data_IF_180213483219
#
_entry.id   IF_180213483219
#
_cell.length_a   1.000
_cell.length_b   1.000
_cell.length_c   1.000
_cell.angle_alpha   90.00
_cell.angle_beta   90.00
_cell.angle_gamma   90.00
#
_symmetry.space_group_name_H-M   'P 1'
#
loop_
_entity.id
_entity.type
_entity.pdbx_description
1 polymer ?
#
# COMPACT_ATOMS: atom_id res chain seq x y z
N UNK A 1 -5.61 18.67 -32.51
CA UNK A 1 -5.26 17.36 -33.48
C UNK A 1 -4.20 18.27 -33.67
N UNK A 2 -3.39 19.29 -34.23
CA UNK A 2 -2.60 19.74 -35.03
C UNK A 2 -1.23 19.37 -34.03
N UNK A 3 -0.89 19.21 -32.65
CA UNK A 3 -0.12 18.24 -31.65
C UNK A 3 0.30 17.06 -32.24
N UNK A 4 -0.62 16.39 -32.61
CA UNK A 4 -0.63 14.99 -32.39
C UNK A 4 -0.14 14.70 -34.36
N UNK A 5 -0.93 15.56 -35.48
CA UNK A 5 -0.03 15.86 -36.45
C UNK A 5 0.99 15.88 -36.95
N UNK A 6 1.74 16.92 -35.83
CA UNK A 6 3.12 17.34 -35.77
C UNK A 6 4.09 15.99 -34.97
N UNK A 7 3.66 14.95 -34.46
CA UNK A 7 3.98 14.34 -33.75
C UNK A 7 4.47 14.83 -32.17
N UNK A 8 4.34 16.06 -31.76
CA UNK A 8 4.47 16.19 -30.43
C UNK A 8 3.73 15.92 -29.26
N UNK A 9 2.83 15.49 -29.98
CA UNK A 9 2.06 15.12 -28.52
C UNK A 9 1.71 13.43 -28.60
N UNK A 10 1.52 12.54 -27.43
CA UNK A 10 1.44 11.08 -27.94
C UNK A 10 0.01 10.80 -28.43
N UNK A 11 -0.48 9.96 -29.33
CA UNK A 11 -1.64 9.95 -29.59
C UNK A 11 -2.40 9.28 -28.25
N UNK A 12 -2.16 8.17 -28.16
CA UNK A 12 -2.57 7.61 -26.07
C UNK A 12 -2.65 8.52 -25.17
N UNK A 13 -2.23 9.62 -25.35
CA UNK A 13 -2.49 10.61 -24.16
C UNK A 13 -3.54 11.36 -24.96
N UNK A 14 -4.01 11.19 -25.96
CA UNK A 14 -4.72 12.38 -26.39
C UNK A 14 -6.28 12.16 -25.86
N UNK A 15 -6.54 11.12 -25.91
CA UNK A 15 -8.26 10.39 -25.40
C UNK A 15 -8.37 11.77 -23.80
N UNK A 16 -7.42 10.93 -22.53
CA UNK A 16 -7.36 11.45 -21.53
C UNK A 16 -7.48 13.22 -21.37
N UNK A 17 -6.12 13.21 -22.52
CA UNK A 17 -6.78 15.18 -22.05
C UNK A 17 -7.34 15.42 -22.65
N UNK A 18 -7.98 15.42 -23.50
CA UNK A 18 -9.29 15.78 -24.23
C UNK A 18 -10.15 15.68 -23.27
N UNK A 19 -10.74 14.60 -22.76
CA UNK A 19 -11.80 14.61 -21.57
C UNK A 19 -11.09 15.01 -20.05
N UNK A 20 -10.18 14.93 -19.32
CA UNK A 20 -10.05 16.28 -18.79
C UNK A 20 -9.87 17.55 -19.18
N UNK A 21 -9.45 17.81 -20.38
CA UNK A 21 -9.90 19.46 -20.87
C UNK A 21 -10.91 20.15 -21.21
N UNK A 22 -11.74 18.85 -20.98
CA UNK A 22 -13.01 19.25 -21.60
C UNK A 22 -13.58 19.90 -20.21
N UNK A 23 -13.22 18.89 -19.04
CA UNK A 23 -14.18 19.24 -17.83
C UNK A 23 -13.12 20.22 -17.25
N UNK A 24 -12.14 20.51 -17.52
CA UNK A 24 -11.03 21.40 -16.84
C UNK A 24 -10.41 22.48 -17.54
N UNK A 25 -11.61 23.58 -18.27
CA UNK A 25 -10.71 24.04 -19.35
C UNK A 25 -9.79 25.18 -19.16
N UNK A 26 -9.89 25.46 -17.61
CA UNK A 26 -8.99 26.41 -16.72
C UNK A 26 -6.99 25.67 -17.15
N UNK A 27 -7.50 24.95 -16.98
CA UNK A 27 -6.04 23.65 -17.23
C UNK A 27 -4.92 23.98 -18.36
N UNK A 28 -5.89 24.70 -19.64
CA UNK A 28 -5.44 24.88 -20.98
C UNK A 28 -4.41 25.61 -20.64
N UNK A 29 -2.74 25.70 -21.67
CA UNK A 29 -2.08 26.70 -21.53
C UNK A 29 -2.25 27.93 -21.85
N UNK A 30 -2.50 28.92 -21.78
CA UNK A 30 -3.01 30.54 -21.84
C UNK A 30 -2.56 30.88 -22.76
N UNK A 31 -1.25 30.77 -22.96
CA UNK A 31 0.21 31.32 -23.74
C UNK A 31 -0.07 30.74 -25.40
N UNK A 32 -1.17 31.37 -26.49
CA UNK A 32 -0.80 30.84 -27.82
C UNK A 32 0.22 31.19 -28.74
N UNK A 33 1.24 31.92 -27.96
CA UNK A 33 2.42 32.69 -29.02
C UNK A 33 3.64 31.25 -28.80
N UNK A 34 3.33 30.28 -27.57
CA UNK A 34 4.08 28.84 -27.52
C UNK A 34 4.47 27.78 -28.67
N UNK A 35 5.41 27.66 -29.39
CA UNK A 35 5.45 26.76 -30.40
C UNK A 35 4.81 25.46 -30.06
N UNK A 36 5.10 24.72 -31.07
CA UNK A 36 3.93 22.98 -30.87
C UNK A 36 4.52 22.36 -30.64
N UNK A 37 6.10 22.39 -30.31
CA UNK A 37 7.01 21.53 -29.45
C UNK A 37 6.77 21.31 -28.29
N UNK A 38 7.28 23.01 -27.57
CA UNK A 38 6.58 23.25 -26.26
C UNK A 38 5.38 22.66 -25.71
N UNK A 39 3.95 23.30 -26.41
CA UNK A 39 2.73 22.41 -25.95
C UNK A 39 2.80 21.19 -25.99
N UNK A 40 3.19 20.52 -27.04
CA UNK A 40 3.24 19.20 -26.99
C UNK A 40 3.68 18.50 -25.94
N UNK A 41 5.00 18.66 -25.93
CA UNK A 41 5.96 18.27 -24.32
C UNK A 41 5.07 18.45 -23.03
N UNK A 42 4.80 20.28 -23.12
CA UNK A 42 3.55 20.02 -21.83
C UNK A 42 2.56 19.38 -21.63
N UNK A 43 1.97 19.13 -22.48
CA UNK A 43 0.66 18.06 -23.20
C UNK A 43 1.04 16.70 -21.99
N UNK A 44 1.90 16.31 -22.79
CA UNK A 44 2.81 14.58 -22.58
C UNK A 44 2.80 14.53 -20.92
N UNK A 45 3.53 15.84 -20.61
CA UNK A 45 4.14 15.65 -19.25
C UNK A 45 2.87 15.49 -18.65
N UNK A 46 1.45 16.85 -18.31
CA UNK A 46 0.17 16.76 -17.63
C UNK A 46 -0.49 15.31 -17.93
N UNK A 47 -0.52 14.69 -19.14
CA UNK A 47 -1.16 13.29 -19.31
C UNK A 47 -0.41 12.29 -18.32
N UNK A 48 1.01 12.46 -18.19
CA UNK A 48 1.88 11.71 -17.05
C UNK A 48 1.22 11.66 -16.28
N UNK A 49 1.41 12.92 -15.58
CA UNK A 49 0.64 13.19 -14.15
C UNK A 49 -0.55 12.92 -13.81
N UNK A 50 -1.81 12.88 -14.94
CA UNK A 50 -3.13 12.49 -14.98
C UNK A 50 -3.09 10.72 -14.83
N UNK A 51 -2.13 10.07 -15.62
CA UNK A 51 -2.04 8.30 -15.51
C UNK A 51 -1.92 8.55 -14.02
N UNK A 52 -0.42 8.74 -13.77
CA UNK A 52 0.02 8.78 -12.56
C UNK A 52 -0.88 8.58 -11.15
N UNK A 53 -1.89 9.86 -11.33
CA UNK A 53 -3.07 10.20 -10.05
C UNK A 53 -3.94 8.89 -10.72
N UNK A 54 -3.97 8.50 -11.60
CA UNK A 54 -5.44 7.62 -11.99
C UNK A 54 -4.91 6.35 -11.48
N UNK A 55 -3.52 5.42 -11.67
CA UNK A 55 -3.27 4.04 -11.22
C UNK A 55 -2.20 4.23 -10.25
N UNK A 56 -2.11 5.10 -9.15
CA UNK A 56 -1.54 4.53 -7.75
C UNK A 56 -3.05 5.42 -6.91
N UNK A 57 -3.13 4.33 -6.01
CA UNK A 57 -3.43 4.99 -4.47
C UNK A 57 -2.84 6.13 -4.18
N UNK A 58 -3.88 6.89 -3.26
CA UNK A 58 -3.38 7.97 -2.30
C UNK A 58 -2.37 7.55 -1.25
N UNK A 59 -2.10 6.04 -0.71
CA UNK A 59 -1.60 5.54 0.02
C UNK A 59 -0.22 5.39 -0.54
N UNK A 60 0.20 4.87 -1.71
CA UNK A 60 1.23 4.76 -2.31
C UNK A 60 2.10 5.46 -3.02
N UNK A 61 0.95 6.82 -2.97
CA UNK A 61 1.66 8.46 -3.42
C UNK A 61 2.20 9.09 -2.31
N UNK A 62 1.72 8.87 -0.81
CA UNK A 62 1.98 8.97 0.40
C UNK A 62 3.20 8.52 0.80
N UNK A 63 3.79 7.42 0.36
CA UNK A 63 4.52 6.44 0.73
C UNK A 63 5.71 6.00 -0.39
N UNK A 64 5.64 5.09 -0.64
CA UNK A 64 6.41 4.06 -1.79
C UNK A 64 6.22 5.36 -3.20
N UNK A 65 5.76 6.14 -3.63
CA UNK A 65 5.89 6.81 -4.72
C UNK A 65 5.57 8.05 -5.04
N UNK A 66 5.61 8.26 -3.62
CA UNK A 66 5.90 9.82 -2.93
C UNK A 66 7.10 10.63 -3.99
N UNK A 67 8.22 10.11 -4.14
CA UNK A 67 9.55 11.27 -4.47
C UNK A 67 9.14 10.87 -6.69
N UNK A 68 8.64 10.37 -6.81
CA UNK A 68 8.12 10.07 -8.27
C UNK A 68 7.00 11.43 -8.47
N UNK A 69 5.76 11.35 -7.93
CA UNK A 69 4.90 12.13 -7.70
C UNK A 69 5.83 13.54 -7.88
N UNK A 70 6.46 14.32 -6.81
CA UNK A 70 7.00 15.13 -6.53
C UNK A 70 7.51 15.33 -7.31
N UNK A 71 8.62 14.83 -8.32
CA UNK A 71 9.23 14.92 -9.62
C UNK A 71 8.19 15.46 -10.43
N UNK A 72 7.32 14.31 -11.08
CA UNK A 72 6.48 15.11 -11.77
C UNK A 72 5.22 16.17 -11.81
N UNK A 73 5.38 16.59 -10.41
CA UNK A 73 4.54 17.37 -10.51
C UNK A 73 5.39 18.71 -10.60
N UNK A 74 6.81 18.60 -10.28
CA UNK A 74 7.67 19.72 -10.36
C UNK A 74 7.88 20.00 -11.95
N UNK A 75 8.05 18.56 -12.81
CA UNK A 75 7.73 19.24 -13.78
C UNK A 75 6.54 19.63 -14.62
N UNK A 76 5.94 19.49 -14.32
CA UNK A 76 4.20 19.95 -14.43
C UNK A 76 3.99 21.46 -13.99
N UNK A 77 4.68 22.22 -12.89
CA UNK A 77 4.91 23.15 -13.01
C UNK A 77 5.80 24.12 -13.60
N UNK A 78 6.68 23.93 -14.44
CA UNK A 78 7.71 24.61 -15.01
C UNK A 78 6.63 25.50 -16.29
N UNK A 79 6.10 24.37 -16.79
CA UNK A 79 5.26 24.59 -17.65
C UNK A 79 3.65 25.98 -17.13
N UNK A 80 3.11 26.59 -18.32
CA UNK A 80 2.42 27.22 -17.91
C UNK A 80 0.99 27.35 -17.71
N UNK A 81 0.75 26.28 -17.15
CA UNK A 81 -0.90 25.37 -16.38
C UNK A 81 -1.01 26.50 -15.37
N UNK A 82 -2.06 25.97 -15.02
CA UNK A 82 -3.15 26.73 -13.61
C UNK A 82 -2.46 26.45 -12.26
N UNK A 83 -1.75 27.01 -12.25
CA UNK A 83 -1.22 27.03 -10.31
C UNK A 83 -1.99 26.99 -9.83
N UNK A 84 -2.97 26.99 -9.50
CA UNK A 84 -3.98 26.69 -8.52
C UNK A 84 -4.44 25.74 -8.27
N UNK A 85 -4.69 25.28 -9.69
CA UNK A 85 -5.24 23.92 -10.28
C UNK A 85 -4.15 22.52 -9.57
N UNK A 86 -3.05 23.13 -10.08
CA UNK A 86 -2.12 22.06 -9.73
C UNK A 86 -1.46 22.11 -7.98
N UNK A 87 -1.85 23.42 -6.97
CA UNK A 87 -1.97 23.80 -5.40
C UNK A 87 -2.45 22.84 -5.15
N UNK A 88 -3.93 22.69 -5.91
CA UNK A 88 -5.24 21.93 -5.61
C UNK A 88 -4.87 20.50 -5.39
N UNK A 89 -3.74 19.83 -6.93
CA UNK A 89 -3.44 18.48 -7.20
C UNK A 89 -3.02 18.12 -5.86
N UNK A 90 -1.63 19.18 -5.66
CA UNK A 90 -0.71 19.04 -4.21
C UNK A 90 -1.41 18.92 -3.28
N UNK A 91 -2.32 19.39 -2.54
CA UNK A 91 -2.94 19.56 -1.42
C UNK A 91 -3.78 18.23 -1.36
N UNK A 92 -4.69 17.88 -2.44
CA UNK A 92 -5.39 16.52 -2.23
C UNK A 92 -4.74 15.30 -2.16
N UNK A 93 -3.31 15.44 -2.54
CA UNK A 93 -2.88 13.88 -2.87
C UNK A 93 -1.37 13.91 -1.85
N UNK A 94 -0.93 15.23 -1.14
CA UNK A 94 -0.59 14.88 -0.12
C UNK A 94 -0.40 15.56 1.29
N UNK A 95 -1.66 15.87 1.52
CA UNK A 95 -2.64 16.52 2.29
C UNK A 95 -3.93 16.14 2.64
N UNK A 96 -4.61 14.60 2.04
CA UNK A 96 -6.03 13.52 2.21
C UNK A 96 -6.24 14.01 3.71
N UNK A 97 -5.64 14.04 4.94
CA UNK A 97 -6.00 14.14 6.53
C UNK A 97 -7.32 15.24 6.18
N UNK A 98 -7.33 16.02 5.01
CA UNK A 98 -8.06 18.09 5.24
C UNK A 98 -9.24 17.43 4.89
N UNK A 99 -9.60 16.31 3.91
CA UNK A 99 -10.80 15.69 3.46
C UNK A 99 -11.59 14.32 4.42
N UNK A 100 -10.39 14.18 5.42
CA UNK A 100 -11.12 13.27 6.41
C UNK A 100 -11.76 14.01 7.54
N UNK A 101 -12.54 13.89 7.99
CA UNK A 101 -13.41 14.53 9.29
C UNK A 101 -12.07 14.26 10.66
N UNK A 102 -11.43 15.24 10.97
CA UNK A 102 -10.16 15.30 12.20
C UNK A 102 -10.74 13.96 13.24
N UNK A 103 -12.32 13.91 13.57
CA UNK A 103 -12.51 13.12 14.33
C UNK A 103 -12.55 11.76 14.10
N UNK A 104 -12.86 11.27 12.90
CA UNK A 104 -12.66 10.13 11.56
C UNK A 104 -11.28 9.21 11.92
N UNK A 105 -10.40 10.15 11.76
CA UNK A 105 -8.68 9.77 11.77
C UNK A 105 -8.29 9.62 13.23
N UNK A 106 -8.60 10.65 14.01
CA UNK A 106 -8.25 10.02 15.72
C UNK A 106 -9.04 9.05 15.84
N UNK A 107 -10.19 8.84 15.52
CA UNK A 107 -10.81 7.28 16.11
C UNK A 107 -10.47 5.97 15.21
N UNK A 108 -9.54 6.30 13.97
CA UNK A 108 -8.88 5.45 13.19
C UNK A 108 -7.45 4.95 13.77
N UNK A 109 -6.92 6.04 14.83
CA UNK A 109 -5.35 6.31 15.62
C UNK A 109 -6.06 5.45 16.96
N UNK A 110 -7.20 5.81 17.56
CA UNK A 110 -7.05 5.37 18.91
C UNK A 110 -7.66 3.80 18.52
N UNK A 111 -8.57 3.05 17.82
CA UNK A 111 -8.68 2.16 16.72
C UNK A 111 -7.30 0.79 16.49
N UNK A 112 -6.17 1.67 15.88
CA UNK A 112 -4.95 1.03 16.13
C UNK A 112 -4.53 0.94 17.10
N UNK A 113 -4.03 1.79 17.84
CA UNK A 113 -3.64 1.52 19.36
C UNK A 113 -4.47 0.34 20.06
N UNK A 114 -5.10 0.33 20.23
CA UNK A 114 -6.12 -0.88 20.74
C UNK A 114 -5.97 -2.34 20.25
N UNK A 115 -5.87 -2.30 18.84
CA UNK A 115 -5.87 -3.72 18.40
C UNK A 115 -4.34 -3.57 17.81
N UNK A 116 -3.28 -2.65 18.40
CA UNK A 116 -2.18 -3.62 18.20
C UNK A 116 -1.67 -3.91 19.99
N UNK A 117 -2.39 -3.29 21.01
CA UNK A 117 -1.98 -4.04 22.35
C UNK A 117 -3.03 -5.17 22.10
N UNK A 118 -4.05 -5.54 21.74
CA UNK A 118 -5.21 -6.61 21.32
C UNK A 118 -3.92 -7.92 20.57
N UNK A 119 -3.17 -7.56 19.81
CA UNK A 119 -2.29 -7.73 19.22
C UNK A 119 -1.20 -8.36 19.59
N UNK A 120 -0.27 -8.03 20.88
CA UNK A 120 0.19 -8.15 21.73
C UNK A 120 0.07 -8.76 22.84
N UNK A 121 -1.31 -8.64 23.36
CA UNK A 121 -1.60 -9.62 24.27
C UNK A 121 -2.35 -11.46 23.81
N UNK A 122 -2.52 -11.03 22.54
CA UNK A 122 -2.73 -12.75 22.03
C UNK A 122 -1.69 -13.52 21.71
N UNK A 123 -0.57 -12.48 21.08
CA UNK A 123 1.02 -13.14 21.19
C UNK A 123 1.59 -13.93 22.53
N UNK A 124 1.31 -12.93 23.81
CA UNK A 124 1.69 -13.22 25.04
C UNK A 124 1.23 -14.68 24.93
N UNK A 125 -0.44 -14.48 25.38
CA UNK A 125 -0.83 -15.96 25.19
C UNK A 125 -0.64 -17.24 24.29
N UNK A 126 -0.68 -16.86 23.05
CA UNK A 126 0.06 -17.84 22.41
C UNK A 126 1.22 -17.86 23.05
N UNK A 127 2.45 -17.81 23.50
CA UNK A 127 3.67 -18.02 23.71
C UNK A 127 3.51 -19.11 24.58
N UNK A 128 2.89 -18.80 25.92
CA UNK A 128 2.27 -18.88 27.10
C UNK A 128 1.77 -20.73 26.92
N UNK A 129 0.71 -20.50 25.96
CA UNK A 129 0.06 -21.99 25.84
C UNK A 129 1.24 -23.32 24.56
N UNK A 130 1.95 -22.35 23.80
CA UNK A 130 3.14 -23.13 22.97
C UNK A 130 4.13 -23.33 24.01
N UNK A 131 4.02 -23.42 25.46
CA UNK A 131 5.20 -23.78 26.13
C UNK A 131 4.28 -24.41 27.03
N UNK A 132 3.24 -24.68 27.16
CA UNK A 132 2.75 -25.69 28.45
C UNK A 132 2.42 -26.79 27.29
N UNK A 133 2.21 -26.57 26.04
CA UNK A 133 2.12 -27.80 24.96
C UNK A 133 3.33 -28.56 24.85
N UNK A 134 4.47 -27.77 24.81
CA UNK A 134 5.97 -28.79 25.09
C UNK A 134 5.69 -29.01 26.23
N UNK A 135 5.17 -28.57 27.75
CA UNK A 135 5.79 -29.53 28.84
C UNK A 135 4.98 -30.89 28.68
N UNK A 136 3.62 -30.93 28.70
CA UNK A 136 2.66 -31.88 28.55
C UNK A 136 3.41 -32.91 27.63
N UNK A 137 3.63 -32.28 26.43
CA UNK A 137 4.41 -33.55 25.56
C UNK A 137 5.75 -34.10 25.95
N UNK A 138 6.80 -33.57 26.99
CA UNK A 138 7.45 -34.23 27.88
C UNK A 138 6.67 -35.08 28.86
N UNK A 139 5.91 -34.82 29.35
CA UNK A 139 5.25 -35.45 30.19
C UNK A 139 4.51 -37.01 29.73
N UNK A 140 4.10 -36.82 28.68
CA UNK A 140 3.26 -37.88 27.97
C UNK A 140 4.65 -38.76 27.25
N UNK A 141 5.45 -38.16 26.62
CA UNK A 141 6.96 -39.15 26.68
C UNK A 141 7.50 -40.17 27.82
N UNK A 142 7.43 -39.23 28.46
CA UNK A 142 8.17 -40.00 29.84
C UNK A 142 7.18 -41.19 30.41
N UNK A 143 5.59 -40.79 30.50
CA UNK A 143 4.73 -41.65 31.24
C UNK A 143 4.33 -42.58 29.75
N UNK A 144 4.50 -42.73 28.64
CA UNK A 144 4.89 -43.47 27.78
C UNK A 144 5.64 -45.13 27.87
N UNK A 145 7.26 -44.19 28.43
CA UNK A 145 8.56 -45.03 28.44
C UNK A 145 8.68 -45.85 29.59
N UNK A 146 7.80 -45.23 30.60
CA UNK A 146 7.68 -45.77 31.84
C UNK A 146 6.62 -46.84 31.36
N UNK A 147 5.32 -46.84 30.64
CA UNK A 147 4.40 -47.60 30.23
C UNK A 147 5.50 -49.10 29.59
N UNK A 148 5.80 -48.28 28.90
CA UNK A 148 6.45 -49.28 27.75
C UNK A 148 7.81 -50.34 28.92
N UNK A 149 8.62 -50.12 30.13
CA UNK A 149 8.94 -50.81 30.99
C UNK A 149 8.44 -51.26 31.59
N UNK A 150 7.08 -51.22 31.98
CA UNK A 150 5.98 -52.21 32.82
C UNK A 150 5.86 -53.34 31.92
N UNK A 151 5.10 -52.72 30.66
CA UNK A 151 4.91 -54.02 29.56
C UNK A 151 6.36 -54.80 29.48
N UNK A 152 6.96 -54.71 29.67
CA UNK A 152 8.56 -55.70 29.18
C UNK A 152 8.93 -56.00 30.37
N UNK A 153 8.72 -55.80 31.94
CA UNK A 153 8.82 -56.62 33.51
C UNK A 153 7.50 -57.31 33.24
N UNK A 154 6.55 -57.03 32.75
CA UNK A 154 5.29 -57.73 32.64
C UNK A 154 5.38 -59.50 32.36
N UNK A 155 6.46 -59.26 30.95
CA UNK A 155 6.32 -60.31 30.02
C UNK A 155 7.49 -61.41 30.28
N UNK A 156 8.47 -60.94 31.44
CA UNK A 156 9.52 -61.37 31.78
C UNK A 156 8.59 -62.29 32.54
N UNK A 157 8.10 -62.02 33.89
CA UNK A 157 7.15 -61.99 35.09
C UNK A 157 5.99 -63.78 34.31
N UNK A 158 5.66 -63.40 33.19
CA UNK A 158 4.94 -64.38 32.51
C UNK A 158 5.28 -65.25 31.70
N UNK A 159 6.73 -65.27 31.47
CA UNK A 159 7.70 -66.52 30.80
C UNK A 159 7.41 -67.52 31.98
N UNK A 160 7.53 -68.83 30.75
CA UNK A 160 7.16 -70.02 31.60
C UNK A 160 8.65 -70.96 31.75
N UNK A 161 8.47 -71.01 33.55
CA UNK A 161 9.91 -71.78 34.25
C UNK A 161 9.93 -72.74 33.52
N UNK A 162 11.26 -73.27 32.73
CA UNK A 162 11.31 -74.47 32.12
C UNK A 162 11.77 -75.62 32.91
N UNK A 163 10.79 -76.20 33.33
CA UNK A 163 11.89 -77.81 33.89
C UNK A 163 12.41 -78.89 33.11
#
# INVERSE_FOLDING_TARGET
MELVSKNHLDYENLSLLTDFLVNNPSVRLKDTSLGDIYKGCAYNFLAKLLKFLETHSLLEVSGSSHSEFVELLQVVRNFAFDKEWLVGVERRVLFPEIQVSQDAFEKLLDSKKRVAKDVEDLRLKIDFLSQVAEDLKHQLTSSEAVLESIIQQEAVLSAPIGY
#
